data_IF_538583826030
#
_entry.id   IF_538583826030
#
_cell.length_a   1.000
_cell.length_b   1.000
_cell.length_c   1.000
_cell.angle_alpha   90.00
_cell.angle_beta   90.00
_cell.angle_gamma   90.00
#
_symmetry.space_group_name_H-M   'P 1'
#
loop_
_entity.id
_entity.type
_entity.pdbx_description
1 polymer ?
#
# COMPACT_ATOMS: atom_id res chain seq x y z
N UNK A 1 34.38 -30.20 -5.43
CA UNK A 1 34.47 -29.01 -4.72
C UNK A 1 33.34 -28.24 -5.35
N UNK A 2 33.04 -27.30 -4.83
CA UNK A 2 31.50 -26.90 -4.63
C UNK A 2 31.66 -25.57 -5.34
N UNK A 3 30.55 -25.77 -6.70
CA UNK A 3 30.14 -23.94 -7.33
C UNK A 3 29.32 -23.78 -6.49
N UNK A 4 29.70 -22.46 -5.57
CA UNK A 4 28.88 -21.32 -5.18
C UNK A 4 28.11 -20.52 -5.91
N UNK A 5 26.95 -21.25 -6.60
CA UNK A 5 25.90 -20.51 -6.99
C UNK A 5 25.03 -18.94 -6.44
N UNK A 6 25.37 -18.36 -6.29
CA UNK A 6 24.68 -16.85 -5.34
C UNK A 6 23.36 -16.46 -6.63
N UNK A 7 22.64 -16.86 -6.42
CA UNK A 7 21.35 -16.15 -7.40
C UNK A 7 20.46 -15.77 -6.61
N UNK A 8 21.21 -14.34 -6.45
CA UNK A 8 20.27 -13.34 -5.74
C UNK A 8 19.20 -12.93 -6.61
N UNK A 9 18.23 -13.36 -7.27
CA UNK A 9 17.14 -12.89 -7.74
C UNK A 9 16.65 -12.11 -6.94
N UNK A 10 16.94 -10.20 -6.77
CA UNK A 10 15.92 -9.63 -6.86
C UNK A 10 15.63 -9.37 -7.98
N UNK A 11 14.16 -9.43 -8.49
CA UNK A 11 13.38 -8.97 -9.42
C UNK A 11 13.23 -7.69 -9.59
N UNK A 12 14.03 -7.16 -9.58
CA UNK A 12 13.61 -5.69 -9.92
C UNK A 12 13.31 -5.67 -11.55
N UNK A 13 12.09 -6.16 -12.54
CA UNK A 13 11.72 -5.56 -13.60
C UNK A 13 12.66 -4.65 -13.91
N UNK A 14 13.27 -4.50 -14.70
CA UNK A 14 14.12 -3.16 -15.58
C UNK A 14 12.77 -2.66 -16.60
N UNK A 15 11.79 -1.94 -16.09
CA UNK A 15 10.69 -1.57 -16.97
C UNK A 15 11.62 -0.48 -17.93
N UNK A 16 11.68 -0.75 -19.34
CA UNK A 16 12.35 0.18 -20.23
C UNK A 16 12.05 1.89 -19.84
N UNK A 17 12.44 2.88 -20.32
CA UNK A 17 12.06 4.46 -19.86
C UNK A 17 10.79 4.37 -20.67
N UNK A 18 10.62 4.11 -22.03
CA UNK A 18 9.52 4.62 -22.58
C UNK A 18 7.93 4.06 -21.29
N UNK A 19 8.02 2.55 -21.48
CA UNK A 19 7.19 2.30 -20.11
C UNK A 19 7.14 2.65 -19.08
N UNK A 20 8.11 3.24 -17.99
CA UNK A 20 8.16 3.96 -17.21
C UNK A 20 7.95 5.43 -17.60
N UNK A 21 7.71 6.01 -18.05
CA UNK A 21 6.99 7.15 -19.12
C UNK A 21 5.50 7.49 -19.02
N UNK A 22 4.85 6.18 -20.02
CA UNK A 22 3.65 5.74 -19.55
C UNK A 22 3.37 5.66 -19.16
N UNK A 23 3.48 4.58 -17.73
CA UNK A 23 2.77 4.47 -16.76
C UNK A 23 2.73 5.55 -16.34
N UNK A 24 3.99 6.85 -15.81
CA UNK A 24 4.04 7.84 -14.87
C UNK A 24 2.72 8.93 -15.42
N UNK A 25 2.04 8.52 -16.82
CA UNK A 25 1.38 9.49 -16.61
C UNK A 25 -0.51 9.08 -16.44
N UNK A 26 -0.51 8.02 -16.04
CA UNK A 26 -1.84 7.08 -15.56
C UNK A 26 -2.27 7.69 -14.47
N UNK A 27 -2.99 8.16 -14.20
CA UNK A 27 -3.45 8.45 -12.31
C UNK A 27 -4.02 8.04 -11.58
N UNK A 28 -4.01 7.90 -10.50
CA UNK A 28 -4.17 6.67 -9.17
C UNK A 28 -6.13 6.92 -9.72
N UNK A 29 -6.84 8.04 -9.69
CA UNK A 29 -7.96 8.17 -10.13
C UNK A 29 -8.24 7.19 -11.12
N UNK A 30 -7.56 7.60 -12.47
CA UNK A 30 -7.84 6.92 -13.75
C UNK A 30 -7.67 5.58 -13.16
N UNK A 31 -6.77 4.93 -12.47
CA UNK A 31 -6.66 3.70 -12.12
C UNK A 31 -8.45 2.81 -11.95
N UNK A 32 -8.51 4.05 -11.08
CA UNK A 32 -10.06 3.46 -9.92
C UNK A 32 -11.22 3.55 -11.14
N UNK A 33 -11.31 5.11 -12.00
CA UNK A 33 -12.28 4.26 -12.61
C UNK A 33 -12.26 3.76 -14.05
N UNK A 34 -11.22 3.50 -14.00
CA UNK A 34 -11.11 2.42 -15.64
C UNK A 34 -11.25 0.81 -14.31
N UNK A 35 -11.51 0.63 -13.25
CA UNK A 35 -11.70 -0.65 -12.66
C UNK A 35 -10.20 -1.19 -12.42
N UNK A 36 -9.56 -0.67 -12.69
CA UNK A 36 -8.21 -1.51 -12.30
C UNK A 36 -8.21 -1.65 -10.83
N UNK A 37 -8.27 -0.49 -9.59
CA UNK A 37 -8.37 -1.08 -8.69
C UNK A 37 -9.69 -0.55 -8.21
N UNK A 38 -10.45 -1.45 -7.44
CA UNK A 38 -12.34 -1.50 -6.92
C UNK A 38 -11.99 -1.89 -5.68
N UNK A 39 -13.58 -1.46 -5.11
CA UNK A 39 -13.74 -1.58 -3.72
C UNK A 39 -13.21 -3.08 -3.56
N UNK A 40 -12.72 -3.56 -2.17
CA UNK A 40 -12.61 -5.13 -2.06
C UNK A 40 -11.45 -5.14 -2.14
N UNK A 41 -10.92 -4.23 -3.21
CA UNK A 41 -8.86 -4.74 -2.93
C UNK A 41 -8.54 -4.31 -1.66
N UNK A 42 -7.40 -4.91 -1.17
CA UNK A 42 -6.55 -4.39 -0.47
C UNK A 42 -5.31 -4.35 -0.85
N UNK A 43 -4.66 -2.98 -0.10
CA UNK A 43 -3.47 -2.37 -0.72
C UNK A 43 -2.30 -2.86 0.34
N UNK A 44 -1.25 -3.64 -0.21
CA UNK A 44 -0.09 -4.27 0.59
C UNK A 44 1.18 -3.30 0.62
N UNK A 45 1.49 -2.88 1.82
CA UNK A 45 2.08 -2.27 1.71
C UNK A 45 3.32 -2.69 2.56
N UNK A 46 4.57 -2.66 1.82
CA UNK A 46 5.76 -3.13 2.50
C UNK A 46 7.20 -2.31 1.83
N UNK A 47 7.82 -1.74 2.45
CA UNK A 47 9.42 -0.96 2.21
C UNK A 47 10.08 -1.34 3.18
N UNK A 48 11.80 -1.67 3.13
CA UNK A 48 12.90 -1.00 3.88
C UNK A 48 13.33 -0.19 3.48
N UNK A 49 13.48 0.60 5.09
CA UNK A 49 14.12 1.91 5.32
C UNK A 49 15.16 1.54 6.07
N UNK A 50 16.58 1.79 5.00
CA UNK A 50 17.83 1.97 5.06
C UNK A 50 18.57 2.51 6.40
N UNK A 51 18.43 4.02 6.38
CA UNK A 51 18.74 4.43 7.52
C UNK A 51 17.96 4.23 8.96
N UNK A 52 16.98 4.06 8.76
CA UNK A 52 16.02 3.74 10.21
C UNK A 52 16.42 1.98 10.18
N UNK A 53 16.84 1.34 9.38
CA UNK A 53 17.04 -0.13 9.62
C UNK A 53 15.77 -0.79 9.95
N UNK A 54 14.87 -0.80 9.37
CA UNK A 54 12.94 -0.80 9.59
C UNK A 54 12.72 -1.17 8.50
N UNK A 55 11.66 -1.78 8.84
CA UNK A 55 10.71 -1.87 7.55
C UNK A 55 9.47 -2.35 7.85
N UNK A 56 8.78 -1.08 6.93
CA UNK A 56 7.13 -0.56 7.47
C UNK A 56 6.69 -1.89 6.66
N UNK A 57 5.37 -2.22 7.40
CA UNK A 57 4.55 -3.05 6.75
C UNK A 57 3.17 -2.64 6.98
N UNK A 58 1.78 -2.88 5.86
CA UNK A 58 0.95 -2.34 6.56
C UNK A 58 -0.29 -2.63 5.54
N UNK A 59 -1.53 -2.82 5.73
CA UNK A 59 -2.56 -3.61 4.83
C UNK A 59 -4.06 -2.66 4.97
N UNK A 60 -4.28 -2.24 3.53
CA UNK A 60 -5.40 -1.18 3.45
C UNK A 60 -6.56 -1.92 2.73
N UNK A 61 -7.45 -1.69 3.66
CA UNK A 61 -8.75 -2.75 2.80
C UNK A 61 -9.51 -1.24 1.56
N UNK A 62 -9.72 -0.85 0.59
CA UNK A 62 -10.31 0.13 0.41
C UNK A 62 -11.83 -0.82 0.18
N UNK A 63 -12.54 0.48 0.66
CA UNK A 63 -14.00 0.58 1.49
C UNK A 63 -15.19 1.17 0.44
N UNK A 64 -14.64 2.22 -0.42
CA UNK A 64 -15.33 3.11 -0.86
C UNK A 64 -14.19 3.81 -1.97
N UNK A 65 -14.69 3.99 -3.07
CA UNK A 65 -14.58 5.09 -4.08
C UNK A 65 -14.84 6.31 -4.87
N UNK A 66 -14.74 7.35 -4.51
CA UNK A 66 -15.78 8.37 -4.70
C UNK A 66 -15.67 8.38 -6.44
N UNK A 67 -16.61 9.64 -6.80
CA UNK A 67 -16.48 9.70 -8.24
C UNK A 67 -15.40 10.99 -8.35
N UNK A 68 -15.12 11.66 -7.62
CA UNK A 68 -13.57 12.23 -7.81
C UNK A 68 -12.24 11.49 -8.02
N UNK A 69 -12.67 10.36 -7.42
CA UNK A 69 -11.32 9.25 -7.38
C UNK A 69 -10.43 8.62 -6.30
N UNK A 70 -11.05 9.92 -5.28
CA UNK A 70 -10.85 9.74 -3.61
C UNK A 70 -11.07 8.28 -3.15
N UNK A 71 -9.80 7.15 -3.03
CA UNK A 71 -10.00 6.10 -2.05
C UNK A 71 -10.67 6.52 -0.85
N UNK A 72 -11.58 5.51 -0.09
CA UNK A 72 -11.71 5.40 1.32
C UNK A 72 -11.14 4.48 1.52
N UNK A 73 -9.83 4.14 2.24
CA UNK A 73 -9.26 2.83 2.98
C UNK A 73 -9.87 2.89 4.25
N UNK A 74 -9.93 1.37 5.24
CA UNK A 74 -9.94 1.19 5.89
C UNK A 74 -8.22 0.23 6.73
N UNK A 75 -7.48 0.62 7.31
CA UNK A 75 -6.47 -0.17 7.55
C UNK A 75 -7.42 -1.31 8.86
N UNK A 76 -6.82 -2.23 7.97
CA UNK A 76 -6.75 -3.83 8.95
C UNK A 76 -5.90 -3.46 10.11
N UNK A 77 -5.79 -2.68 11.27
CA UNK A 77 -4.89 -2.97 12.31
C UNK A 77 -5.54 -4.25 12.89
N UNK A 78 -4.74 -5.11 13.40
CA UNK A 78 -4.65 -6.32 14.06
C UNK A 78 -5.78 -6.12 15.14
N UNK A 79 -6.96 -6.53 16.09
CA UNK A 79 -7.54 -6.06 17.32
C UNK A 79 -6.30 -5.47 18.53
N UNK A 80 -6.01 -4.31 18.69
CA UNK A 80 -4.83 -4.29 20.07
C UNK A 80 -6.03 -5.35 20.83
N UNK A 81 -4.13 -6.22 21.31
CA UNK A 81 -4.78 -7.43 22.26
C UNK A 81 -4.70 -6.99 23.66
N UNK A 82 -5.98 -6.65 24.00
CA UNK A 82 -6.13 -6.00 25.24
C UNK A 82 -5.90 -7.35 26.20
N UNK A 83 -5.20 -8.56 26.11
CA UNK A 83 -4.90 -9.23 27.26
C UNK A 83 -3.90 -8.59 28.15
N UNK A 84 -3.44 -7.42 28.02
CA UNK A 84 -2.69 -6.56 29.27
C UNK A 84 -3.95 -6.46 30.23
N UNK A 85 -3.56 -7.38 31.71
CA UNK A 85 -4.22 -7.44 33.11
C UNK A 85 -4.80 -5.66 32.81
N UNK A 86 -6.08 -5.65 33.08
CA UNK A 86 -7.26 -4.69 33.24
C UNK A 86 -7.18 -4.10 34.56
N UNK A 87 -6.11 -3.88 35.41
CA UNK A 87 -6.45 -3.06 36.69
C UNK A 87 -7.04 -1.73 36.73
N UNK A 88 -8.35 -1.74 36.11
CA UNK A 88 -9.33 -0.49 36.54
C UNK A 88 -10.37 -0.88 36.21
N UNK A 89 -11.55 -1.49 36.72
CA UNK A 89 -12.75 -1.90 36.78
C UNK A 89 -13.39 -1.01 37.35
N UNK A 90 -14.17 -0.14 36.99
CA UNK A 90 -15.18 1.16 36.84
C UNK A 90 -15.39 2.06 35.86
N UNK A 91 -15.91 1.90 34.71
CA UNK A 91 -16.63 2.60 34.12
C UNK A 91 -17.51 1.33 32.85
N UNK A 92 -18.81 1.70 32.73
CA UNK A 92 -19.45 1.07 31.79
C UNK A 92 -18.52 0.37 30.55
N UNK A 93 -18.98 -1.24 30.49
CA UNK A 93 -18.42 -1.17 29.19
C UNK A 93 -19.57 -1.26 28.37
N UNK A 94 -19.14 0.34 27.84
CA UNK A 94 -19.34 0.67 26.26
C UNK A 94 -18.55 -0.48 25.67
N UNK A 95 -19.78 -0.91 24.72
CA UNK A 95 -18.83 -2.41 23.92
C UNK A 95 -17.93 -0.79 22.37
N UNK A 96 -16.75 -0.60 22.20
CA UNK A 96 -16.17 -0.04 21.78
C UNK A 96 -15.95 -0.51 20.57
N UNK A 97 -17.07 -0.36 19.82
CA UNK A 97 -17.09 -0.74 18.17
C UNK A 97 -15.87 -0.42 17.46
N UNK A 98 -14.93 -0.93 17.20
CA UNK A 98 -13.64 -0.74 16.82
C UNK A 98 -13.41 0.18 15.53
N UNK A 99 -13.20 1.72 16.27
CA UNK A 99 -12.84 2.77 15.38
C UNK A 99 -12.11 2.44 14.19
N UNK A 100 -12.30 1.78 13.20
CA UNK A 100 -11.38 0.87 12.12
C UNK A 100 -11.19 2.33 11.40
N UNK A 101 -10.18 2.52 11.25
CA UNK A 101 -9.79 4.06 10.80
C UNK A 101 -9.64 3.77 9.35
N UNK A 102 -10.82 4.56 8.93
CA UNK A 102 -11.49 5.14 7.79
C UNK A 102 -10.31 5.93 7.31
N UNK A 103 -9.55 5.98 6.08
CA UNK A 103 -8.41 7.24 5.72
C UNK A 103 -9.06 7.24 4.11
N UNK A 104 -8.66 8.67 3.60
CA UNK A 104 -9.31 9.35 2.36
C UNK A 104 -8.20 9.48 1.55
N UNK A 105 -7.73 8.61 0.41
CA UNK A 105 -6.37 8.72 -0.02
C UNK A 105 -7.13 9.53 -1.37
N UNK A 106 -6.45 10.14 -1.96
CA UNK A 106 -6.11 11.24 -3.14
C UNK A 106 -4.77 10.03 -4.06
N UNK A 107 -3.91 10.61 -3.22
CA UNK A 107 -2.33 10.28 -3.96
C UNK A 107 -1.83 8.82 -3.12
N UNK A 108 -1.25 7.99 -3.81
CA UNK A 108 -0.64 6.78 -2.85
C UNK A 108 0.39 7.29 -1.93
N UNK A 109 1.17 8.37 -2.49
CA UNK A 109 1.93 9.43 -1.48
C UNK A 109 1.67 9.28 -0.20
N UNK A 110 0.26 9.60 0.04
CA UNK A 110 -0.21 10.33 0.94
C UNK A 110 -0.34 9.09 1.89
N UNK A 111 -1.19 7.84 1.20
CA UNK A 111 -0.67 6.83 2.16
C UNK A 111 0.19 6.22 2.54
N UNK A 112 1.45 6.15 1.90
CA UNK A 112 2.63 5.92 2.29
C UNK A 112 2.95 6.59 3.17
N UNK A 113 2.84 7.81 3.12
CA UNK A 113 3.02 8.56 4.51
C UNK A 113 2.14 8.21 5.99
N UNK A 114 1.22 7.75 5.69
CA UNK A 114 0.18 7.53 6.82
C UNK A 114 0.37 6.02 7.02
N UNK A 115 0.75 5.09 6.00
CA UNK A 115 1.29 3.86 6.81
C UNK A 115 2.74 3.76 7.48
N UNK A 116 3.65 4.88 7.63
CA UNK A 116 5.07 5.16 7.91
C UNK A 116 4.56 5.66 9.62
N UNK A 117 3.88 6.83 9.54
CA UNK A 117 3.17 7.77 10.44
C UNK A 117 2.58 6.31 11.75
N UNK A 118 1.51 5.38 10.79
CA UNK A 118 1.20 4.42 12.09
C UNK A 118 2.40 3.36 11.95
N UNK A 119 3.58 3.13 11.53
CA UNK A 119 4.33 2.13 12.04
C UNK A 119 4.98 3.09 13.42
N UNK A 120 5.84 4.37 13.38
CA UNK A 120 6.07 4.96 14.08
C UNK A 120 7.73 4.86 14.08
N UNK A 121 8.05 3.93 13.54
CA UNK A 121 9.84 3.59 13.66
C UNK A 121 10.52 4.71 12.91
N UNK A 122 10.05 5.16 11.65
CA UNK A 122 10.85 6.08 10.49
C UNK A 122 10.54 7.35 10.89
N UNK A 123 11.87 8.35 11.02
CA UNK A 123 11.19 9.78 11.34
C UNK A 123 11.85 9.95 9.58
N UNK A 124 11.13 11.97 9.58
CA UNK A 124 10.85 12.28 8.43
C UNK A 124 12.44 12.36 7.51
N UNK A 125 13.28 12.74 8.36
CA UNK A 125 15.00 12.47 7.47
C UNK A 125 15.47 11.34 7.50
N UNK A 126 15.00 10.47 7.86
CA UNK A 126 15.25 8.90 7.43
C UNK A 126 13.87 8.38 6.30
N UNK A 127 13.33 9.12 5.70
CA UNK A 127 12.14 8.67 4.38
C UNK A 127 12.86 9.03 3.08
N UNK A 128 13.48 8.39 2.58
CA UNK A 128 13.66 8.40 0.94
C UNK A 128 12.89 8.89 0.07
N UNK A 129 13.36 9.68 -0.72
CA UNK A 129 12.54 10.57 -1.98
C UNK A 129 12.04 8.86 -2.84
N UNK A 130 11.09 8.37 -2.68
CA UNK A 130 10.49 7.70 -3.92
C UNK A 130 8.97 7.55 -4.41
N UNK A 131 9.16 6.71 -5.88
CA UNK A 131 8.16 6.63 -6.02
C UNK A 131 6.66 5.48 -5.13
N UNK A 132 5.90 5.74 -4.19
CA UNK A 132 5.11 5.12 -3.58
C UNK A 132 4.41 3.81 -4.58
N UNK A 133 4.07 4.26 -5.43
CA UNK A 133 3.39 3.12 -6.62
C UNK A 133 4.12 2.20 -7.01
N UNK A 134 5.14 1.52 -6.54
CA UNK A 134 6.46 0.59 -6.48
C UNK A 134 6.18 -0.19 -5.19
N UNK A 135 6.03 0.37 -3.88
CA UNK A 135 6.03 -0.42 -2.98
C UNK A 135 4.76 -1.12 -1.99
N UNK A 136 3.56 -0.49 -3.13
CA UNK A 136 2.24 -0.82 -3.09
C UNK A 136 2.00 -2.30 -3.71
N UNK A 137 1.29 -3.19 -3.21
CA UNK A 137 0.45 -4.70 -4.00
C UNK A 137 -1.34 -4.28 -4.14
N UNK A 138 -1.81 -5.03 -4.84
CA UNK A 138 -2.96 -5.24 -5.00
C UNK A 138 -3.43 -6.56 -4.68
N UNK A 139 -4.15 -6.92 -3.49
CA UNK A 139 -4.61 -8.36 -3.34
C UNK A 139 -6.16 -8.02 -3.79
N UNK A 140 -6.65 -8.57 -4.69
CA UNK A 140 -8.43 -8.93 -4.90
C UNK A 140 -8.72 -10.14 -4.51
N UNK A 141 -9.59 -10.56 -3.29
CA UNK A 141 -10.16 -11.76 -3.38
C UNK A 141 -8.81 -13.20 -3.32
N UNK A 142 -8.13 -12.42 -2.38
CA UNK A 142 -6.79 -13.11 -1.60
C UNK A 142 -5.71 -13.35 -2.98
N UNK A 143 -6.09 -12.82 -4.43
CA UNK A 143 -5.29 -13.02 -5.28
C UNK A 143 -4.40 -11.82 -5.43
N UNK A 144 -2.81 -11.86 -5.27
CA UNK A 144 -2.20 -10.76 -5.58
C UNK A 144 -2.28 -10.64 -7.04
N UNK A 145 -2.91 -9.14 -7.40
CA UNK A 145 -2.33 -8.79 -8.94
C UNK A 145 -1.38 -8.07 -9.25
N UNK A 146 -0.19 -7.86 -8.18
CA UNK A 146 1.12 -7.16 -8.23
C UNK A 146 0.94 -5.96 -7.97
N UNK A 147 1.98 -5.22 -8.12
CA UNK A 147 2.39 -3.58 -7.58
C UNK A 147 1.21 -2.81 -8.52
N UNK A 148 1.18 -1.99 -7.85
CA UNK A 148 0.15 -0.63 -8.50
C UNK A 148 1.32 0.06 -9.52
N UNK A 149 2.33 -0.18 -9.26
CA UNK A 149 3.22 0.32 -11.13
C UNK A 149 2.81 -0.65 -11.80
N UNK A 150 3.25 -1.84 -12.09
CA UNK A 150 2.84 -2.93 -13.18
C UNK A 150 1.23 -2.93 -13.28
N UNK A 151 -0.11 -2.52 -12.81
CA UNK A 151 -1.12 -2.68 -13.16
C UNK A 151 -0.95 -1.45 -14.06
N UNK A 152 -0.46 0.04 -13.43
CA UNK A 152 -0.11 1.38 -14.23
C UNK A 152 0.24 0.70 -15.70
N UNK A 153 1.47 0.24 -15.59
CA UNK A 153 2.27 0.05 -16.76
C UNK A 153 1.72 -0.96 -17.84
N UNK A 154 0.99 -1.38 -17.02
CA UNK A 154 -0.27 -2.49 -18.37
C UNK A 154 -1.40 -2.29 -19.02
N UNK A 155 -1.74 -1.20 -17.70
CA UNK A 155 -3.02 0.09 -18.54
C UNK A 155 -2.61 0.80 -19.88
N UNK A 156 -1.58 1.39 -19.65
CA UNK A 156 -1.16 2.72 -19.86
C UNK A 156 -0.65 2.05 -21.80
N UNK A 157 -0.13 0.47 -21.76
CA UNK A 157 0.41 -0.26 -22.87
C UNK A 157 -0.99 -0.47 -23.72
N UNK A 158 -2.22 -1.25 -22.48
CA UNK A 158 -3.45 -1.50 -23.41
C UNK A 158 -4.43 -0.38 -24.20
N UNK A 159 -4.00 0.87 -23.00
CA UNK A 159 -4.53 1.91 -23.78
C UNK A 159 -3.60 2.52 -25.32
N UNK A 160 -2.83 2.34 -25.14
CA UNK A 160 -1.79 2.45 -26.68
C UNK A 160 -2.53 2.14 -27.74
N UNK A 161 -3.33 0.53 -28.03
CA UNK A 161 -3.18 -0.05 -29.08
C UNK A 161 -4.76 -0.40 -29.20
N UNK A 162 -5.90 0.51 -28.58
CA UNK A 162 -7.05 1.05 -28.91
C UNK A 162 -7.11 1.91 -29.98
#
# INVERSE_FOLDING_TARGET
PIQNNKNNSNNQTTVSPLIAGDAASVSLQELCQEGVITIGDELHYKRSFNKAKHVVEGTYKVVEIREDGTLIVEHNKPPIDISAPITNINTNPSLTTATTGLFAVTRLNTLETKVIEDDGHVKKDQRPNGNAYKNFRVVRAGRDLGTIFGLRSEYAQKKKKD
#
